data_IF_184814916522
#
_entry.id   IF_184814916522
#
_cell.length_a   1.000
_cell.length_b   1.000
_cell.length_c   1.000
_cell.angle_alpha   90.00
_cell.angle_beta   90.00
_cell.angle_gamma   90.00
#
_symmetry.space_group_name_H-M   'P 1'
#
loop_
_entity.id
_entity.type
_entity.pdbx_description
1 polymer ?
#
# COMPACT_ATOMS: atom_id res chain seq x y z
N UNK A 1 22.49 -23.73 3.76
CA UNK A 1 22.13 -23.35 5.01
C UNK A 1 22.50 -21.71 5.07
N UNK A 2 23.51 -20.79 4.58
CA UNK A 2 24.12 -19.23 4.76
C UNK A 2 23.00 -18.40 4.33
N UNK A 3 22.25 -19.10 2.64
CA UNK A 3 20.92 -18.27 2.09
C UNK A 3 19.76 -18.25 2.74
N UNK A 4 19.45 -19.29 3.20
CA UNK A 4 18.23 -19.25 3.95
C UNK A 4 18.01 -18.38 5.03
N UNK A 5 19.26 -18.08 6.04
CA UNK A 5 19.20 -17.41 6.94
C UNK A 5 19.13 -16.00 6.53
N UNK A 6 19.85 -15.76 5.45
CA UNK A 6 19.78 -14.26 4.74
C UNK A 6 18.27 -14.00 4.74
N UNK A 7 17.86 -14.94 3.61
CA UNK A 7 16.31 -14.63 3.64
C UNK A 7 15.38 -14.03 4.42
N UNK A 8 15.61 -15.05 5.39
CA UNK A 8 14.86 -15.17 6.70
C UNK A 8 15.41 -13.57 7.42
N UNK A 9 16.38 -13.42 8.02
CA UNK A 9 16.86 -12.19 8.27
C UNK A 9 15.79 -10.71 7.26
N UNK A 10 16.20 -11.14 6.45
CA UNK A 10 15.88 -9.73 5.28
C UNK A 10 14.02 -9.99 5.43
N UNK A 11 13.98 -10.84 5.99
CA UNK A 11 12.38 -10.96 6.01
C UNK A 11 11.56 -10.47 7.50
N UNK A 12 12.40 -10.41 8.09
CA UNK A 12 11.78 -10.40 9.93
C UNK A 12 12.24 -8.89 10.00
N UNK A 13 13.22 -8.08 9.41
CA UNK A 13 13.76 -6.67 9.09
C UNK A 13 12.98 -6.11 8.74
N UNK A 14 12.45 -6.54 7.14
CA UNK A 14 10.87 -6.00 6.34
C UNK A 14 9.84 -5.71 7.02
N UNK A 15 9.33 -6.92 8.21
CA UNK A 15 8.35 -6.58 9.04
C UNK A 15 8.70 -5.94 10.36
N UNK A 16 9.97 -5.85 10.90
CA UNK A 16 10.06 -4.71 11.83
C UNK A 16 10.28 -3.13 11.52
N UNK A 17 10.20 -2.76 9.95
CA UNK A 17 10.25 -1.90 9.11
C UNK A 17 8.98 -1.59 9.12
N UNK A 18 7.89 -2.11 8.36
CA UNK A 18 6.04 -2.10 8.61
C UNK A 18 6.12 -1.50 9.81
N UNK A 19 6.02 -2.50 11.34
CA UNK A 19 5.70 -1.54 12.11
C UNK A 19 5.86 -0.56 12.96
N UNK A 20 7.28 -0.20 12.46
CA UNK A 20 8.27 1.02 12.75
C UNK A 20 7.97 2.47 11.66
N UNK A 21 7.11 1.73 10.81
CA UNK A 21 6.40 2.83 9.68
C UNK A 21 7.44 3.64 8.56
N UNK A 22 9.00 2.51 8.34
CA UNK A 22 9.56 2.98 7.30
C UNK A 22 9.53 2.10 6.20
N UNK A 23 8.99 3.28 5.15
CA UNK A 23 9.11 3.11 3.93
C UNK A 23 8.01 3.81 2.62
N UNK A 24 7.18 4.59 3.59
CA UNK A 24 6.79 5.76 2.68
C UNK A 24 7.13 6.67 1.43
N UNK A 25 8.38 6.52 1.62
CA UNK A 25 9.55 7.42 1.11
C UNK A 25 9.32 6.63 -0.31
N UNK A 26 8.67 5.68 -0.81
CA UNK A 26 9.11 4.96 -1.88
C UNK A 26 7.01 4.85 -2.82
N UNK A 27 6.75 5.49 -2.42
CA UNK A 27 5.28 5.38 -3.28
C UNK A 27 5.08 5.98 -4.69
N UNK A 28 5.52 4.99 -5.33
CA UNK A 28 5.95 5.61 -6.98
C UNK A 28 4.35 5.29 -7.61
N UNK A 29 3.54 6.24 -8.12
CA UNK A 29 2.58 6.14 -8.82
C UNK A 29 2.36 4.94 -10.42
N UNK A 30 1.45 4.75 -10.57
CA UNK A 30 0.82 3.95 -11.45
C UNK A 30 2.41 3.24 -12.53
N UNK A 31 2.43 4.45 -13.39
CA UNK A 31 3.52 5.16 -14.39
C UNK A 31 4.89 3.98 -13.96
N UNK A 32 5.36 5.01 -12.24
CA UNK A 32 6.04 4.77 -11.96
C UNK A 32 6.61 3.31 -11.80
N UNK A 33 5.88 2.78 -11.30
CA UNK A 33 5.31 1.07 -11.22
C UNK A 33 5.29 0.37 -12.30
N UNK A 34 5.12 0.76 -13.87
CA UNK A 34 5.31 0.57 -15.15
C UNK A 34 6.46 0.39 -15.55
N UNK A 35 7.22 1.58 -15.17
CA UNK A 35 8.91 2.01 -15.81
C UNK A 35 9.64 0.62 -14.97
N UNK A 36 9.47 0.53 -13.27
CA UNK A 36 10.13 -0.47 -12.44
C UNK A 36 9.57 -1.82 -13.09
N UNK A 37 8.78 -2.38 -13.26
CA UNK A 37 8.23 -3.37 -13.47
C UNK A 37 9.01 -3.96 -14.80
N UNK A 38 9.14 -3.10 -15.98
CA UNK A 38 10.08 -3.51 -17.47
C UNK A 38 11.40 -3.46 -17.13
N UNK A 39 12.04 -2.54 -15.88
CA UNK A 39 13.30 -2.78 -15.74
C UNK A 39 13.42 -4.02 -15.21
N UNK A 40 13.20 -4.18 -13.69
CA UNK A 40 13.24 -5.34 -13.22
C UNK A 40 12.96 -6.62 -13.78
N UNK A 41 12.03 -6.93 -14.62
CA UNK A 41 11.35 -7.76 -15.11
C UNK A 41 12.94 -8.13 -16.34
N UNK A 42 13.59 -6.82 -16.77
CA UNK A 42 14.71 -7.22 -17.76
C UNK A 42 16.05 -7.43 -17.16
N UNK A 43 15.90 -7.70 -15.57
CA UNK A 43 17.05 -8.35 -14.79
C UNK A 43 16.87 -9.49 -14.25
N UNK A 44 15.81 -10.25 -14.91
CA UNK A 44 15.60 -11.52 -14.71
C UNK A 44 14.88 -12.16 -13.37
N UNK A 45 14.50 -12.97 -13.06
CA UNK A 45 13.44 -13.28 -12.45
C UNK A 45 13.66 -13.04 -10.58
N UNK A 46 14.99 -13.21 -9.76
CA UNK A 46 15.04 -12.83 -8.63
C UNK A 46 15.50 -11.45 -8.55
N UNK A 47 15.28 -10.38 -9.71
CA UNK A 47 15.07 -9.19 -9.58
C UNK A 47 13.53 -8.96 -9.41
N UNK A 48 12.94 -9.10 -10.64
CA UNK A 48 10.92 -8.69 -10.75
C UNK A 48 10.80 -9.72 -8.60
N UNK A 49 11.14 -10.63 -8.19
CA UNK A 49 10.94 -10.70 -7.07
C UNK A 49 10.85 -9.86 -6.17
N UNK A 50 12.17 -9.35 -5.91
CA UNK A 50 12.35 -8.49 -5.33
C UNK A 50 11.17 -7.16 -5.53
N UNK A 51 11.20 -7.03 -6.58
CA UNK A 51 10.44 -5.69 -7.04
C UNK A 51 9.17 -5.89 -6.44
N UNK A 52 8.41 -7.60 -6.54
CA UNK A 52 7.10 -7.73 -5.92
C UNK A 52 7.25 -7.38 -4.93
N UNK A 53 8.08 -8.20 -3.82
CA UNK A 53 8.04 -7.83 -2.54
C UNK A 53 7.99 -6.61 -2.04
N UNK A 54 9.06 -5.80 -2.22
CA UNK A 54 9.01 -4.13 -2.14
C UNK A 54 7.49 -3.73 -2.52
N UNK A 55 6.81 -4.15 -3.64
CA UNK A 55 5.71 -2.93 -3.58
C UNK A 55 4.56 -3.72 -3.01
N UNK A 56 4.10 -5.08 -2.63
CA UNK A 56 3.39 -5.92 -1.59
C UNK A 56 3.46 -5.48 -0.18
N UNK A 57 5.06 -4.90 0.18
CA UNK A 57 5.36 -4.96 1.61
C UNK A 57 4.57 -3.33 1.60
N UNK A 58 4.71 -2.27 0.83
CA UNK A 58 3.96 -1.30 0.88
C UNK A 58 2.82 -1.02 0.67
N UNK A 59 2.32 -1.90 -0.22
CA UNK A 59 0.59 -1.85 -0.08
C UNK A 59 0.05 -2.17 1.20
N UNK A 60 0.91 -3.56 1.76
CA UNK A 60 0.60 -3.76 3.23
C UNK A 60 0.60 -3.11 3.97
N UNK A 61 1.75 -1.73 4.43
CA UNK A 61 1.53 -1.05 5.19
C UNK A 61 0.51 0.38 4.76
N UNK A 62 0.00 0.53 3.67
CA UNK A 62 -0.86 1.58 3.21
C UNK A 62 -2.14 0.86 3.60
N UNK A 63 -2.41 -0.74 3.25
CA UNK A 63 -3.96 -1.26 3.54
C UNK A 63 -3.65 -1.33 5.37
N UNK A 64 -3.08 -1.27 5.99
CA UNK A 64 -3.11 -0.98 7.58
C UNK A 64 -3.12 0.20 8.45
N UNK A 65 -3.81 1.32 7.27
CA UNK A 65 -3.86 2.87 7.80
C UNK A 65 -5.26 3.07 8.38
N UNK A 66 -5.51 3.16 9.20
CA UNK A 66 -7.06 3.64 10.19
C UNK A 66 -8.01 4.32 9.08
N UNK A 67 -8.03 3.96 7.61
CA UNK A 67 -8.66 4.76 6.92
C UNK A 67 -9.98 3.47 6.48
N UNK A 68 -11.38 4.20 6.72
CA UNK A 68 -12.45 3.43 6.38
C UNK A 68 -12.61 2.37 5.14
N UNK A 69 -11.85 3.00 3.69
CA UNK A 69 -11.94 2.17 2.86
C UNK A 69 -10.94 1.06 2.48
N UNK A 70 -9.67 1.38 3.50
CA UNK A 70 -8.81 0.41 3.65
C UNK A 70 -9.51 -0.63 4.44
N UNK A 71 -8.30 -2.02 4.33
CA UNK A 71 -8.50 -3.01 5.23
C UNK A 71 -8.25 -2.71 6.85
N UNK A 72 -7.41 -2.00 7.20
CA UNK A 72 -6.84 -1.14 8.05
C UNK A 72 -7.42 -0.78 9.08
N UNK A 73 -8.83 0.70 8.70
CA UNK A 73 -10.02 1.06 9.05
C UNK A 73 -10.94 0.25 8.94
N UNK A 74 -11.10 -1.01 8.31
CA UNK A 74 -12.42 -1.86 8.61
C UNK A 74 -11.84 -2.50 10.11
N UNK A 75 -10.90 -3.05 10.46
CA UNK A 75 -10.10 -3.92 11.62
C UNK A 75 -10.46 -3.08 12.86
N UNK A 76 -10.10 -1.64 11.93
CA UNK A 76 -10.57 -0.92 13.52
C UNK A 76 -11.48 -0.56 13.77
N UNK A 77 -12.37 -0.34 13.13
CA UNK A 77 -14.28 -0.26 12.66
C UNK A 77 -14.86 -1.58 13.42
N UNK A 78 -14.33 -2.50 13.25
CA UNK A 78 -14.83 -3.97 13.95
C UNK A 78 -14.04 -4.00 15.23
N UNK A 79 -13.08 -3.83 15.45
CA UNK A 79 -12.46 -3.80 16.84
C UNK A 79 -12.98 -3.17 17.67
N UNK A 80 -13.78 -1.97 17.82
CA UNK A 80 -14.23 -1.04 18.51
C UNK A 80 -15.53 -1.20 18.16
N UNK A 81 -16.44 -1.90 17.43
CA UNK A 81 -17.47 -2.36 17.41
C UNK A 81 -17.52 -3.57 18.62
N UNK A 82 -17.17 -4.18 18.44
CA UNK A 82 -16.22 -5.84 19.46
C UNK A 82 -16.38 -4.97 20.63
N UNK A 83 -15.36 -4.39 21.17
CA UNK A 83 -15.43 -3.52 22.26
C UNK A 83 -16.35 -2.71 23.19
N UNK A 84 -17.11 -1.89 22.37
CA UNK A 84 -18.28 -0.94 22.68
C UNK A 84 -19.21 -1.95 22.96
N UNK A 85 -19.62 -2.88 21.82
CA UNK A 85 -20.56 -3.96 21.85
C UNK A 85 -21.84 -3.10 21.53
N UNK A 86 -21.77 -2.02 20.66
CA UNK A 86 -22.43 -1.09 19.77
C UNK A 86 -22.54 -0.98 18.16
N UNK A 87 -23.54 -1.31 17.62
CA UNK A 87 -22.80 -1.42 15.90
C UNK A 87 -22.68 0.25 15.88
N UNK A 88 -21.71 0.57 14.38
CA UNK A 88 -21.75 1.97 14.15
C UNK A 88 -22.98 2.21 13.41
N UNK A 89 -22.99 3.56 13.03
CA UNK A 89 -24.06 4.00 12.37
C UNK A 89 -24.21 3.78 10.96
N UNK A 90 -24.99 2.84 10.27
CA UNK A 90 -24.41 2.65 8.48
C UNK A 90 -24.99 3.69 7.83
N UNK A 91 -25.62 4.77 8.35
CA UNK A 91 -25.85 5.54 7.51
C UNK A 91 -24.30 6.37 7.52
N UNK A 92 -23.89 6.60 8.44
CA UNK A 92 -22.82 7.53 8.99
C UNK A 92 -21.59 6.80 8.26
N UNK A 93 -21.57 5.65 8.44
CA UNK A 93 -20.33 4.63 8.14
C UNK A 93 -20.13 4.72 6.46
N UNK A 94 -21.72 4.35 5.96
CA UNK A 94 -21.62 4.69 4.26
C UNK A 94 -21.10 5.71 4.00
N UNK A 95 -21.68 7.17 4.64
CA UNK A 95 -21.47 8.15 3.97
C UNK A 95 -19.79 8.55 4.32
N UNK A 96 -18.84 8.25 5.14
CA UNK A 96 -17.82 8.12 5.71
C UNK A 96 -16.81 7.26 3.96
N UNK A 97 -17.58 6.33 4.19
CA UNK A 97 -16.81 5.44 3.10
C UNK A 97 -16.93 5.82 1.11
N UNK A 98 -18.24 6.64 1.20
CA UNK A 98 -18.19 7.15 0.13
C UNK A 98 -17.28 8.47 0.13
N UNK A 99 -17.52 9.59 0.76
CA UNK A 99 -16.53 10.74 0.97
C UNK A 99 -15.10 9.94 0.78
N UNK A 100 -14.44 8.90 1.87
CA UNK A 100 -13.04 8.34 1.01
C UNK A 100 -12.89 7.77 -0.01
N UNK A 101 -13.98 6.93 -0.60
CA UNK A 101 -13.95 6.71 -1.63
C UNK A 101 -13.67 7.77 -3.19
N UNK A 102 -14.23 8.78 -2.90
CA UNK A 102 -14.54 9.95 -3.67
C UNK A 102 -13.13 10.50 -3.38
N UNK A 103 -12.87 11.07 -2.57
CA UNK A 103 -11.22 11.29 -2.45
C UNK A 103 -10.01 10.46 -2.87
N UNK A 104 -10.07 9.54 -2.69
CA UNK A 104 -8.62 8.64 -3.05
C UNK A 104 -8.93 8.39 -4.35
N UNK A 105 -10.22 8.44 -5.62
CA UNK A 105 -10.31 8.03 -6.72
C UNK A 105 -9.62 9.71 -7.25
N UNK A 106 -10.25 10.19 -6.94
CA UNK A 106 -10.04 11.90 -7.37
C UNK A 106 -8.04 12.06 -6.87
N UNK A 107 -7.81 11.52 -5.75
CA UNK A 107 -5.99 11.53 -5.85
C UNK A 107 -5.40 11.01 -6.72
N UNK A 108 -5.77 9.23 -6.95
CA UNK A 108 -5.60 8.48 -7.77
C UNK A 108 -5.46 9.30 -9.92
N UNK A 109 -6.77 10.15 -9.84
CA UNK A 109 -6.76 10.51 -11.02
C UNK A 109 -5.61 11.81 -11.21
N UNK A 110 -5.41 12.58 -10.42
CA UNK A 110 -4.61 13.52 -10.01
C UNK A 110 -3.12 12.90 -10.23
N UNK A 111 -2.73 11.59 -9.41
CA UNK A 111 -1.42 11.10 -9.29
C UNK A 111 -1.19 10.36 -10.82
N UNK A 112 -2.11 10.02 -11.21
CA UNK A 112 -1.89 9.76 -12.96
C UNK A 112 -1.72 10.78 -13.61
N UNK A 113 -2.58 11.66 -13.89
CA UNK A 113 -2.46 12.75 -14.61
C UNK A 113 -0.98 14.01 -14.71
N UNK A 114 -0.39 13.65 -13.69
CA UNK A 114 0.69 13.99 -12.82
C UNK A 114 1.94 13.22 -13.65
N UNK A 115 1.91 12.00 -13.58
CA UNK A 115 2.80 10.94 -13.90
C UNK A 115 2.61 11.03 -15.23
N UNK A 116 1.44 10.91 -15.95
CA UNK A 116 1.37 10.72 -17.60
C UNK A 116 2.07 12.51 -17.88
N UNK A 117 1.72 13.55 -17.52
CA UNK A 117 2.02 14.71 -18.11
C UNK A 117 4.15 14.77 -17.65
N UNK A 118 4.61 13.91 -16.86
CA UNK A 118 6.12 14.01 -16.54
C UNK A 118 6.56 13.13 -17.96
N UNK A 119 5.94 12.18 -18.02
CA UNK A 119 6.28 11.36 -19.62
C UNK A 119 6.08 12.43 -20.64
N UNK A 120 5.46 13.22 -21.10
CA UNK A 120 5.10 13.91 -22.38
C UNK A 120 5.88 14.64 -21.94
N UNK A 121 6.28 15.75 -21.38
CA UNK A 121 6.71 16.97 -20.88
C UNK A 121 8.74 16.74 -21.09
N UNK A 122 9.32 15.19 -21.52
CA UNK A 122 10.57 15.21 -21.19
C UNK A 122 10.45 14.70 -22.51
#
# INVERSE_FOLDING_TARGET
MVEMQVITSMTIQALLNLVRGKGLNQLSGPVGIYQATATYASLGFGAYMMLVAQISLNVGIFNLLPLPVLDGGQVVITVLEWITRRQFNEKLKTAIMIVCWVLLISVMIFATWNDISKLFIK
#
